data_IF_433718922948
#
_entry.id   IF_433718922948
#
_cell.length_a   1.000
_cell.length_b   1.000
_cell.length_c   1.000
_cell.angle_alpha   90.00
_cell.angle_beta   90.00
_cell.angle_gamma   90.00
#
_symmetry.space_group_name_H-M   'P 1'
#
loop_
_entity.id
_entity.type
_entity.pdbx_description
1 polymer ?
#
# COMPACT_ATOMS: atom_id res chain seq x y z
N UNK A 1 -11.95 15.69 -5.51
CA UNK A 1 -12.14 14.91 -4.03
C UNK A 1 -12.46 13.50 -5.26
N UNK A 2 -12.25 12.72 -4.48
CA UNK A 2 -12.37 10.95 -4.82
C UNK A 2 -13.81 11.80 -4.08
N UNK A 3 -14.41 11.70 -5.48
CA UNK A 3 -16.22 11.30 -4.99
C UNK A 3 -16.48 9.96 -4.42
N UNK A 4 -17.46 9.63 -3.60
CA UNK A 4 -18.29 8.78 -3.45
C UNK A 4 -18.71 7.29 -4.23
N UNK A 5 -19.05 7.82 -5.29
CA UNK A 5 -18.72 6.80 -6.72
C UNK A 5 -17.71 6.42 -7.44
N UNK A 6 -16.49 7.07 -7.05
CA UNK A 6 -15.30 6.74 -7.37
C UNK A 6 -14.42 6.72 -6.28
N UNK A 7 -14.75 6.42 -5.17
CA UNK A 7 -14.42 5.38 -4.32
C UNK A 7 -14.77 4.13 -4.40
N UNK A 8 -16.10 3.94 -4.68
CA UNK A 8 -16.46 2.87 -5.32
C UNK A 8 -16.49 1.74 -6.07
N UNK A 9 -15.91 2.39 -7.04
CA UNK A 9 -15.40 2.25 -7.92
C UNK A 9 -13.98 1.41 -8.65
N UNK A 10 -13.01 2.26 -7.49
CA UNK A 10 -11.65 2.02 -6.65
C UNK A 10 -11.65 0.74 -6.41
N UNK A 11 -12.84 0.67 -5.21
CA UNK A 11 -12.75 -0.69 -4.46
C UNK A 11 -13.34 -1.56 -5.05
N UNK A 12 -14.14 -1.46 -6.17
CA UNK A 12 -14.79 -2.93 -7.14
C UNK A 12 -13.77 -3.34 -7.98
N UNK A 13 -12.84 -2.33 -8.62
CA UNK A 13 -12.01 -2.90 -9.52
C UNK A 13 -10.86 -3.63 -8.06
N UNK A 14 -10.62 -3.22 -7.46
CA UNK A 14 -9.90 -3.39 -6.36
C UNK A 14 -9.86 -5.44 -5.66
N UNK A 15 -11.23 -5.29 -6.00
CA UNK A 15 -11.86 -6.36 -5.81
C UNK A 15 -11.81 -6.99 -6.43
N UNK A 16 -11.86 -7.23 -7.39
CA UNK A 16 -12.10 -7.99 -8.86
C UNK A 16 -10.11 -8.59 -8.93
N UNK A 17 -9.40 -7.25 -9.15
CA UNK A 17 -7.96 -7.44 -8.70
C UNK A 17 -7.31 -8.75 -8.10
N UNK A 18 -7.93 -8.15 -6.47
CA UNK A 18 -7.53 -9.72 -5.49
C UNK A 18 -7.79 -10.98 -5.87
N UNK A 19 -9.65 -11.06 -6.08
CA UNK A 19 -9.99 -12.45 -6.70
C UNK A 19 -9.62 -12.93 -7.78
N UNK A 20 -8.66 -12.27 -8.67
CA UNK A 20 -8.04 -13.15 -9.71
C UNK A 20 -6.42 -13.15 -9.11
N UNK A 21 -5.97 -12.23 -8.74
CA UNK A 21 -4.21 -12.82 -7.70
C UNK A 21 -4.72 -13.77 -6.79
N UNK A 22 -5.70 -14.14 -6.09
CA UNK A 22 -6.10 -15.54 -5.47
C UNK A 22 -6.41 -16.53 -7.00
N UNK A 23 -7.24 -16.50 -7.85
CA UNK A 23 -7.15 -17.55 -8.35
C UNK A 23 -6.30 -17.80 -9.28
N UNK A 24 -5.06 -16.59 -10.08
CA UNK A 24 -4.44 -17.60 -11.21
C UNK A 24 -3.08 -16.93 -10.60
N UNK A 25 -2.80 -15.34 -9.75
CA UNK A 25 -1.32 -15.02 -9.84
C UNK A 25 -0.59 -15.92 -8.49
N UNK A 26 -1.64 -16.33 -7.33
CA UNK A 26 -0.88 -17.37 -6.15
C UNK A 26 -0.64 -18.56 -6.69
N UNK A 27 -1.18 -19.45 -7.53
CA UNK A 27 -0.82 -20.45 -8.13
C UNK A 27 0.53 -20.13 -9.71
N UNK A 28 0.54 -19.26 -9.63
CA UNK A 28 1.83 -19.10 -10.51
C UNK A 28 2.74 -18.89 -9.43
N UNK A 29 3.02 -17.78 -8.08
CA UNK A 29 4.09 -17.97 -7.49
C UNK A 29 4.66 -19.10 -6.81
N UNK A 30 3.56 -20.20 -6.58
CA UNK A 30 4.13 -21.48 -5.97
C UNK A 30 4.51 -22.08 -6.98
N UNK A 31 4.53 -21.95 -8.56
CA UNK A 31 5.44 -22.42 -9.97
C UNK A 31 6.48 -21.97 -9.92
N UNK A 32 7.14 -20.71 -9.23
CA UNK A 32 8.46 -20.57 -9.38
C UNK A 32 9.12 -20.49 -7.98
N UNK A 33 8.32 -21.26 -7.04
CA UNK A 33 8.90 -21.57 -5.23
C UNK A 33 8.74 -20.26 -4.23
N UNK A 34 7.60 -20.15 -4.71
CA UNK A 34 7.19 -18.22 -4.03
C UNK A 34 6.00 -18.76 -3.59
N UNK A 35 5.98 -19.10 -2.09
CA UNK A 35 4.81 -19.69 -1.41
C UNK A 35 4.11 -18.81 -0.69
N UNK A 36 2.97 -18.06 -0.77
CA UNK A 36 2.20 -17.47 -0.83
C UNK A 36 0.43 -18.03 -0.19
N UNK A 37 0.49 -18.59 1.15
CA UNK A 37 0.39 -19.40 2.24
C UNK A 37 -1.45 -18.52 2.12
N UNK A 38 -1.64 -17.45 3.07
CA UNK A 38 -2.34 -16.77 2.89
C UNK A 38 -2.73 -15.59 1.77
N UNK A 39 -2.32 -15.45 0.72
CA UNK A 39 -2.28 -14.78 -0.23
C UNK A 39 -2.30 -13.58 -0.64
N UNK A 40 -1.33 -13.03 -0.17
CA UNK A 40 -0.56 -11.71 1.18
C UNK A 40 -0.43 -10.77 -0.30
N UNK A 41 0.14 -11.56 -1.11
CA UNK A 41 0.00 -10.45 -2.51
C UNK A 41 -1.10 -10.55 -3.62
N UNK A 42 -1.84 -11.37 -3.70
CA UNK A 42 -3.47 -10.61 -4.48
C UNK A 42 -4.72 -10.27 -3.11
N UNK A 43 -4.00 -10.09 -1.87
CA UNK A 43 -4.84 -9.21 -1.19
C UNK A 43 -4.81 -7.54 -0.90
N UNK A 44 -3.12 -7.57 -0.27
CA UNK A 44 -2.48 -6.37 -0.02
C UNK A 44 -1.37 -6.05 -1.58
N UNK A 45 -0.27 -6.36 -2.06
CA UNK A 45 0.50 -6.46 -2.80
C UNK A 45 -0.15 -5.74 -3.99
N UNK A 46 -0.44 -6.54 -5.18
CA UNK A 46 -1.10 -5.92 -5.86
C UNK A 46 -2.53 -4.81 -6.10
N UNK A 47 -3.09 -5.32 -4.67
CA UNK A 47 -4.51 -3.99 -5.07
C UNK A 47 -3.91 -3.01 -4.42
N UNK A 48 -2.66 -3.08 -3.19
CA UNK A 48 -2.41 -1.77 -3.24
C UNK A 48 -1.34 -0.99 -4.16
N UNK A 49 -0.24 -1.39 -4.77
CA UNK A 49 0.19 -0.62 -6.10
C UNK A 49 -0.83 -0.53 -6.94
N UNK A 50 -2.05 -0.86 -7.25
CA UNK A 50 -2.95 -0.11 -7.63
C UNK A 50 -3.80 1.18 -7.54
N UNK A 51 -4.07 0.86 -5.97
CA UNK A 51 -4.33 2.10 -5.31
C UNK A 51 -3.60 3.18 -4.92
N UNK A 52 -1.85 2.81 -5.07
CA UNK A 52 -1.19 3.95 -5.71
C UNK A 52 -0.92 4.60 -7.14
N UNK A 53 -1.39 3.74 -8.18
CA UNK A 53 -1.62 3.96 -9.18
C UNK A 53 -2.43 4.99 -9.29
N UNK A 54 -3.74 4.66 -8.54
CA UNK A 54 -4.46 5.45 -8.46
C UNK A 54 -4.26 6.66 -7.89
N UNK A 55 -4.04 7.16 -6.72
CA UNK A 55 -3.54 8.14 -6.00
C UNK A 55 -2.63 9.06 -6.76
N UNK A 56 -1.76 8.55 -8.01
CA UNK A 56 -1.11 9.13 -8.74
C UNK A 56 -1.97 10.18 -9.71
N UNK A 57 -2.73 9.33 -9.98
CA UNK A 57 -3.50 9.78 -11.24
C UNK A 57 -4.40 10.52 -9.86
N UNK A 58 -5.23 10.73 -9.40
CA UNK A 58 -5.71 11.59 -8.19
C UNK A 58 -5.01 12.91 -7.90
N UNK A 59 -3.87 12.56 -7.78
CA UNK A 59 -3.02 14.06 -8.04
C UNK A 59 -3.08 14.97 -8.85
N UNK A 60 -2.94 14.27 -9.63
CA UNK A 60 -2.85 15.07 -10.99
C UNK A 60 -4.50 15.85 -11.63
N UNK A 61 -5.31 15.20 -11.49
CA UNK A 61 -6.57 15.46 -11.06
C UNK A 61 -6.89 16.79 -10.10
N UNK A 62 -6.38 16.51 -8.86
CA UNK A 62 -6.71 17.55 -8.04
C UNK A 62 -6.18 19.34 -8.65
N UNK A 63 -7.49 19.79 -8.04
CA UNK A 63 -7.24 21.67 -8.17
C UNK A 63 -8.48 21.54 -6.93
N UNK A 64 -8.06 23.27 -6.89
CA UNK A 64 -8.83 24.50 -6.34
C UNK A 64 -10.22 24.50 -7.01
N UNK A 65 -10.43 24.15 -7.75
CA UNK A 65 -12.29 24.16 -8.18
C UNK A 65 -12.81 22.85 -7.91
N UNK A 66 -12.33 21.43 -8.02
CA UNK A 66 -12.70 20.25 -7.18
C UNK A 66 -12.68 20.17 -5.85
N UNK A 67 -11.65 20.37 -4.86
CA UNK A 67 -11.30 20.25 -3.92
C UNK A 67 -11.25 21.80 -2.91
N UNK A 68 -11.41 22.92 -3.13
CA UNK A 68 -11.10 23.77 -2.44
C UNK A 68 -9.74 24.17 -2.16
N UNK A 69 -9.87 24.87 -0.86
CA UNK A 69 -8.28 25.09 0.41
C UNK A 69 -8.09 23.90 0.65
N UNK A 70 -9.02 22.55 0.87
CA UNK A 70 -9.23 21.71 1.88
C UNK A 70 -8.02 20.54 1.07
N UNK A 71 -7.59 21.16 -0.66
CA UNK A 71 -6.29 20.52 -1.44
C UNK A 71 -5.07 20.68 -0.49
N UNK A 72 -4.73 21.81 -0.20
CA UNK A 72 -3.62 21.99 0.87
C UNK A 72 -3.76 21.39 2.09
N UNK A 73 -4.89 20.48 2.66
CA UNK A 73 -4.92 19.96 3.92
C UNK A 73 -4.45 18.62 3.27
N UNK A 74 -5.10 17.86 2.24
CA UNK A 74 -4.62 16.81 1.76
C UNK A 74 -3.19 16.49 1.15
N UNK A 75 -2.95 17.44 0.25
CA UNK A 75 -1.20 17.76 -0.08
C UNK A 75 -0.72 18.79 0.71
N UNK A 76 -0.33 19.20 1.60
CA UNK A 76 0.11 20.04 2.69
C UNK A 76 1.50 20.60 1.52
N UNK A 77 2.45 19.64 1.56
CA UNK A 77 3.80 20.37 0.49
C UNK A 77 3.00 20.93 -0.70
N UNK A 78 1.78 21.43 -1.01
CA UNK A 78 1.62 21.88 -1.83
C UNK A 78 1.20 23.42 -2.05
N UNK A 79 0.63 23.20 -0.60
CA UNK A 79 0.09 24.72 -0.15
C UNK A 79 1.35 25.72 0.18
N UNK A 80 1.04 27.02 -0.35
CA UNK A 80 1.67 27.88 -0.61
C UNK A 80 2.62 28.04 0.61
N UNK A 81 4.27 28.65 0.54
CA UNK A 81 4.42 29.52 1.24
C UNK A 81 4.85 30.55 2.58
N UNK A 82 5.03 30.36 3.86
CA UNK A 82 4.32 30.81 4.51
C UNK A 82 4.49 32.91 4.34
N UNK A 83 5.64 33.04 3.45
CA UNK A 83 5.99 34.14 3.41
C UNK A 83 5.44 34.79 2.58
N UNK A 84 4.18 34.10 1.56
CA UNK A 84 3.22 34.52 0.40
C UNK A 84 1.95 34.99 0.62
N UNK A 85 1.38 36.08 0.24
CA UNK A 85 -0.04 36.91 0.48
C UNK A 85 -0.98 35.40 -0.11
N UNK A 86 -0.76 33.98 -0.87
CA UNK A 86 -1.85 33.32 -1.10
C UNK A 86 -1.63 32.43 0.02
N UNK A 87 -0.86 32.64 0.94
CA UNK A 87 -1.11 31.37 2.17
C UNK A 87 -1.63 32.12 3.28
N UNK A 88 -1.84 33.36 3.77
CA UNK A 88 -2.28 33.84 4.25
C UNK A 88 -4.02 34.17 3.84
N UNK A 89 -4.23 34.33 2.86
CA UNK A 89 -5.52 34.27 2.32
C UNK A 89 -6.01 32.88 2.52
N UNK A 90 -5.65 31.88 2.12
CA UNK A 90 -6.05 30.14 2.65
C UNK A 90 -5.95 30.38 3.68
N UNK A 91 -5.37 30.90 4.70
CA UNK A 91 -5.33 30.37 6.60
C UNK A 91 -6.53 31.33 6.63
N UNK A 92 -6.78 32.34 6.64
CA UNK A 92 -8.23 33.01 6.75
C UNK A 92 -9.28 32.37 6.58
N UNK A 93 -9.56 31.69 5.56
CA UNK A 93 -10.78 30.52 5.36
C UNK A 93 -10.21 29.05 5.53
N UNK A 94 -9.13 29.23 6.19
CA UNK A 94 -9.01 27.50 6.62
C UNK A 94 -7.77 27.46 7.74
N UNK A 95 -8.31 27.68 9.02
CA UNK A 95 -7.13 28.10 10.31
C UNK A 95 -6.20 27.32 9.96
N UNK A 96 -6.48 26.02 10.36
CA UNK A 96 -6.05 24.62 10.31
C UNK A 96 -5.08 24.27 9.14
N UNK A 97 -4.51 25.21 8.34
CA UNK A 97 -3.23 25.03 7.33
C UNK A 97 -1.86 25.01 7.48
N UNK A 98 -1.24 24.13 7.47
CA UNK A 98 0.04 24.27 7.79
C UNK A 98 0.64 24.49 6.12
N UNK A 99 1.60 25.31 6.56
CA UNK A 99 2.48 26.09 5.10
C UNK A 99 3.28 25.00 4.49
N UNK A 100 3.32 25.27 3.19
CA UNK A 100 4.13 24.53 2.22
C UNK A 100 4.93 24.51 1.37
N UNK A 101 5.68 24.24 0.16
CA UNK A 101 6.73 24.91 -0.63
C UNK A 101 6.00 24.87 -1.83
N UNK A 102 4.68 25.10 -2.07
CA UNK A 102 4.28 25.61 -3.29
C UNK A 102 4.50 24.62 -4.07
N UNK A 103 4.88 23.22 -3.72
CA UNK A 103 4.78 22.02 -4.78
C UNK A 103 3.97 21.97 -6.28
N UNK A 104 4.13 22.10 -7.46
CA UNK A 104 3.29 21.93 -8.51
C UNK A 104 2.28 20.24 -8.25
N UNK A 105 1.67 20.09 -8.52
CA UNK A 105 0.89 19.29 -8.88
C UNK A 105 1.31 17.34 -9.55
N UNK A 106 2.36 18.15 -10.35
CA UNK A 106 2.82 17.31 -11.71
C UNK A 106 4.43 16.96 -10.97
N UNK A 107 4.77 17.73 -10.09
CA UNK A 107 5.42 17.43 -8.82
C UNK A 107 5.13 16.74 -7.85
N UNK A 108 4.23 16.05 -7.14
CA UNK A 108 3.27 15.89 -6.49
C UNK A 108 2.96 14.52 -6.76
N UNK A 109 2.97 14.75 -7.85
CA UNK A 109 3.00 13.34 -8.74
C UNK A 109 3.87 12.23 -8.68
N UNK A 110 5.15 12.69 -9.07
CA UNK A 110 6.12 12.17 -9.47
C UNK A 110 6.93 11.55 -8.33
N UNK A 111 6.25 12.61 -7.38
CA UNK A 111 7.04 11.90 -6.00
C UNK A 111 6.53 10.65 -5.38
N UNK A 112 5.22 10.68 -5.42
CA UNK A 112 4.31 9.64 -4.92
C UNK A 112 4.81 8.32 -5.75
N UNK A 113 4.79 8.45 -7.25
CA UNK A 113 5.38 7.90 -8.49
C UNK A 113 6.54 6.93 -7.76
N UNK A 114 7.61 8.04 -7.16
CA UNK A 114 9.00 7.52 -7.01
C UNK A 114 9.09 7.22 -5.29
N UNK A 115 7.86 6.99 -4.96
CA UNK A 115 7.76 6.49 -3.33
C UNK A 115 7.16 5.34 -3.60
N UNK A 116 6.32 4.65 -4.44
CA UNK A 116 6.17 3.43 -4.69
C UNK A 116 7.09 2.72 -4.84
N UNK A 117 8.19 3.27 -5.85
CA UNK A 117 8.98 2.65 -6.32
C UNK A 117 10.02 2.16 -5.00
N UNK A 118 10.41 3.00 -4.25
CA UNK A 118 11.09 3.12 -2.89
C UNK A 118 10.18 2.35 -2.33
N UNK A 119 9.20 2.25 -1.84
CA UNK A 119 8.65 1.28 -1.09
C UNK A 119 8.92 -0.23 -1.61
N UNK A 120 8.59 -0.50 -2.85
CA UNK A 120 9.10 -1.79 -3.02
C UNK A 120 10.09 -2.67 -3.00
N UNK A 121 11.56 -1.50 -3.92
CA UNK A 121 12.73 -2.09 -3.40
C UNK A 121 12.83 -1.83 -1.58
N UNK A 122 12.71 -1.28 -0.77
CA UNK A 122 12.68 -1.57 0.52
C UNK A 122 12.46 -2.51 0.87
N UNK A 123 10.79 -3.10 0.47
CA UNK A 123 10.42 -4.12 0.77
C UNK A 123 10.91 -5.54 0.68
N UNK A 124 11.35 -5.79 -0.96
CA UNK A 124 12.38 -6.65 -1.32
C UNK A 124 13.69 -7.01 -0.29
N UNK A 125 14.01 -5.78 -0.15
CA UNK A 125 15.45 -5.79 0.02
C UNK A 125 15.64 -6.57 1.49
N UNK A 126 14.79 -5.25 2.62
CA UNK A 126 14.53 -5.45 4.18
C UNK A 126 13.96 -7.34 3.77
N UNK A 127 13.13 -7.82 3.36
CA UNK A 127 12.02 -8.51 3.16
C UNK A 127 13.14 -9.79 2.77
N UNK A 128 14.11 -9.92 2.12
CA UNK A 128 15.14 -10.94 1.18
C UNK A 128 15.94 -10.52 2.77
N UNK A 129 16.88 -10.29 3.33
CA UNK A 129 17.65 -9.92 4.62
C UNK A 129 16.91 -10.86 5.34
N UNK A 130 15.70 -10.45 6.18
CA UNK A 130 14.60 -10.81 6.78
C UNK A 130 15.20 -12.06 6.45
N UNK A 131 14.42 -13.00 5.62
CA UNK A 131 14.66 -14.65 5.23
C UNK A 131 15.62 -14.90 5.13
N UNK A 132 16.60 -14.32 4.75
CA UNK A 132 17.89 -15.17 4.77
C UNK A 132 18.48 -15.21 6.30
N UNK A 133 18.41 -14.43 7.53
CA UNK A 133 18.74 -14.13 8.95
C UNK A 133 17.54 -14.97 9.37
N UNK A 134 16.29 -15.43 8.96
CA UNK A 134 15.41 -16.67 9.30
C UNK A 134 15.74 -18.27 8.87
N UNK A 135 16.79 -18.12 8.15
CA UNK A 135 17.35 -19.82 7.69
C UNK A 135 18.42 -19.93 8.37
N UNK A 136 19.22 -18.89 9.46
CA UNK A 136 19.72 -19.78 10.59
C UNK A 136 19.30 -20.24 11.27
N UNK A 137 20.19 -21.38 12.23
CA UNK A 137 19.57 -22.05 12.81
C UNK A 137 19.72 -22.28 14.49
N UNK A 138 19.96 -20.84 14.84
CA UNK A 138 19.87 -20.15 15.76
C UNK A 138 17.99 -20.16 16.20
N UNK A 139 17.73 -20.08 14.91
CA UNK A 139 16.17 -19.19 15.24
C UNK A 139 15.13 -20.72 14.73
N UNK A 140 16.08 -22.21 14.41
CA UNK A 140 15.31 -23.39 14.66
C UNK A 140 14.13 -23.56 13.47
N UNK A 141 14.68 -22.99 12.36
CA UNK A 141 13.70 -23.23 10.95
C UNK A 141 12.88 -24.88 11.21
N UNK A 142 11.33 -24.38 11.32
CA UNK A 142 10.41 -25.40 11.36
C UNK A 142 11.21 -26.62 9.68
N UNK A 143 10.90 -28.16 9.68
CA UNK A 143 11.55 -28.92 8.54
C UNK A 143 9.81 -28.67 7.50
N UNK A 144 10.13 -28.72 6.39
CA UNK A 144 9.31 -29.06 5.58
C UNK A 144 7.96 -29.85 6.14
N UNK A 145 8.18 -30.78 5.92
CA UNK A 145 7.27 -31.84 6.40
C UNK A 145 6.51 -31.64 7.58
N UNK A 146 6.83 -31.10 8.62
CA UNK A 146 6.33 -30.36 9.80
C UNK A 146 5.67 -29.28 9.72
N UNK A 147 5.04 -28.23 8.31
CA UNK A 147 4.58 -27.03 7.68
C UNK A 147 3.03 -27.67 7.83
N UNK A 148 2.54 -26.30 8.69
CA UNK A 148 0.97 -26.46 8.83
C UNK A 148 0.74 -27.69 9.07
N UNK A 149 1.22 -28.27 10.51
CA UNK A 149 1.02 -29.00 11.59
C UNK A 149 1.11 -28.73 12.85
N UNK A 150 0.26 -28.64 13.80
CA UNK A 150 0.14 -27.87 14.94
C UNK A 150 0.85 -28.51 16.29
N UNK A 151 0.63 -30.08 16.09
CA UNK A 151 1.37 -30.70 17.01
C UNK A 151 2.48 -30.93 17.30
N UNK A 152 3.58 -30.13 16.12
CA UNK A 152 4.82 -29.43 16.71
C UNK A 152 4.88 -28.65 17.44
N UNK A 153 4.32 -28.34 17.78
CA UNK A 153 4.41 -26.91 19.00
C UNK A 153 3.34 -27.19 19.92
N UNK A 154 2.40 -27.81 19.68
CA UNK A 154 0.53 -27.82 21.00
C UNK A 154 0.66 -29.63 21.14
N UNK A 155 0.39 -29.55 22.19
CA UNK A 155 -0.45 -30.99 23.01
C UNK A 155 -1.78 -30.77 21.96
N UNK A 156 -1.95 -31.65 20.90
CA UNK A 156 -3.39 -32.16 19.92
C UNK A 156 -4.13 -33.34 20.59
N UNK A 157 -5.50 -32.70 20.39
CA UNK A 157 -6.54 -34.04 20.57
C UNK A 157 -6.61 -35.17 20.02
N UNK A 158 -6.73 -36.60 20.64
CA UNK A 158 -6.21 -37.82 19.92
C UNK A 158 -7.49 -37.36 19.00
N UNK A 159 -7.24 -37.95 17.57
CA UNK A 159 -8.56 -37.95 16.95
C UNK A 159 -8.73 -39.54 16.87
N UNK A 160 -10.27 -39.24 17.70
CA UNK A 160 -11.06 -40.89 17.09
C UNK A 160 -11.57 -41.30 16.01
N UNK A 161 -10.49 -42.18 15.36
CA UNK A 161 -10.93 -42.56 13.76
C UNK A 161 -13.33 -42.78 14.50
N UNK A 162 -13.57 -42.47 13.58
CA UNK A 162 -15.32 -42.50 13.19
C UNK A 162 -15.56 -43.81 12.28
#
# INVERSE_FOLDING_TARGET
>A
MIQPYGALLIGAIGGVISVLGFKYFTPFLSKINVYDPCGINSLHGIPGLFSGLCSVAVVLMANEETYGFNLYKLYQVMSPKVNTTAYWQIKENLSDIAPGIGRSREMQASYQSIYILITIAFALLTGSITGLLLRLKIFDPLEDKHMYLDDVFWEVPEVKEK
#
